data_IF_799180505039
#
_entry.id   IF_799180505039
#
_cell.length_a   1.000
_cell.length_b   1.000
_cell.length_c   1.000
_cell.angle_alpha   90.00
_cell.angle_beta   90.00
_cell.angle_gamma   90.00
#
_symmetry.space_group_name_H-M   'P 1'
#
loop_
_entity.id
_entity.type
_entity.pdbx_description
1 polymer ?
#
# COMPACT_ATOMS: atom_id res chain seq x y z
N UNK A 1 -11.11 -3.79 23.31
CA UNK A 1 -10.09 -3.88 22.86
C UNK A 1 -10.49 -4.06 21.06
N UNK A 2 -9.35 -3.36 19.92
CA UNK A 2 -9.51 -3.19 19.10
C UNK A 2 -8.97 -4.51 18.16
N UNK A 3 -9.36 -5.52 17.84
CA UNK A 3 -8.55 -6.32 16.82
C UNK A 3 -8.09 -5.97 15.86
N UNK A 4 -7.07 -6.93 15.26
CA UNK A 4 -6.51 -6.48 14.24
C UNK A 4 -7.33 -6.62 12.78
N UNK A 5 -7.47 -6.56 11.36
CA UNK A 5 -8.28 -6.02 10.58
C UNK A 5 -7.67 -7.04 9.72
N UNK A 6 -8.52 -8.54 9.38
CA UNK A 6 -8.06 -9.38 8.30
C UNK A 6 -8.14 -8.53 7.00
N UNK A 7 -7.22 -8.99 5.90
CA UNK A 7 -7.18 -8.06 4.55
C UNK A 7 -8.82 -8.34 4.39
N UNK A 8 -9.30 -7.58 3.04
CA UNK A 8 -9.88 -7.82 2.21
C UNK A 8 -9.90 -8.24 1.25
N UNK A 9 -10.37 -9.05 0.16
CA UNK A 9 -10.61 -9.61 -1.09
C UNK A 9 -10.67 -8.75 -1.71
N UNK A 10 -11.17 -7.58 -1.67
CA UNK A 10 -11.33 -6.24 -2.44
C UNK A 10 -10.14 -5.36 -2.97
N UNK A 11 -9.47 -4.88 -1.75
CA UNK A 11 -8.21 -4.36 -1.88
C UNK A 11 -7.10 -4.85 -2.83
N UNK A 12 -6.91 -7.02 -2.17
CA UNK A 12 -6.04 -7.57 -3.46
C UNK A 12 -6.44 -7.28 -4.66
N UNK A 13 -7.80 -7.24 -5.03
CA UNK A 13 -7.93 -7.21 -6.42
C UNK A 13 -7.82 -5.70 -7.67
N UNK A 14 -7.91 -4.77 -6.15
CA UNK A 14 -7.45 -2.99 -6.56
C UNK A 14 -5.60 -3.25 -6.61
N UNK A 15 -4.80 -3.62 -6.18
CA UNK A 15 -3.64 -3.47 -6.34
C UNK A 15 -2.89 -4.47 -6.99
N UNK A 16 -3.51 -5.51 -7.43
CA UNK A 16 -3.41 -6.36 -8.61
C UNK A 16 -3.77 -5.65 -9.71
N UNK A 17 -4.80 -5.05 -10.11
CA UNK A 17 -5.40 -4.37 -11.26
C UNK A 17 -4.45 -3.35 -11.22
N UNK A 18 -4.21 -2.73 -10.27
CA UNK A 18 -3.29 -0.94 -10.74
C UNK A 18 -1.34 -1.84 -11.09
N UNK A 19 -0.57 -2.82 -10.57
CA UNK A 19 0.33 -3.43 -10.80
C UNK A 19 -0.01 -3.80 -12.48
N UNK A 20 -1.06 -4.69 -12.96
CA UNK A 20 -1.71 -5.42 -14.01
C UNK A 20 -1.51 -3.81 -15.27
N UNK A 21 -2.19 -2.57 -14.89
CA UNK A 21 -1.96 -1.56 -15.72
C UNK A 21 -0.72 -0.72 -15.09
N UNK A 22 -0.12 -1.22 -14.50
CA UNK A 22 0.77 -0.63 -14.36
C UNK A 22 2.22 -1.12 -15.74
N UNK A 23 2.41 -2.53 -15.51
CA UNK A 23 2.74 -3.33 -16.48
C UNK A 23 2.14 -3.14 -17.97
N UNK A 24 1.14 -3.08 -18.24
CA UNK A 24 0.77 -3.08 -19.33
C UNK A 24 0.95 -1.41 -19.93
N UNK A 25 1.01 -0.40 -19.10
CA UNK A 25 1.61 0.48 -19.47
C UNK A 25 2.99 0.48 -20.07
N UNK A 26 3.59 -0.28 -19.54
CA UNK A 26 5.55 -0.36 -19.41
C UNK A 26 5.41 -1.26 -20.97
N UNK A 27 4.92 -1.98 -21.11
CA UNK A 27 4.51 -2.82 -22.26
C UNK A 27 4.28 -2.05 -23.34
N UNK A 28 2.94 -1.46 -23.65
CA UNK A 28 2.42 -0.62 -24.31
C UNK A 28 3.56 0.59 -24.69
N UNK A 29 4.43 1.31 -23.77
CA UNK A 29 5.37 2.12 -23.88
C UNK A 29 6.25 1.35 -24.73
N UNK A 30 7.00 0.17 -24.13
CA UNK A 30 8.23 -0.05 -24.98
C UNK A 30 7.67 -0.71 -26.82
N UNK A 31 6.60 -0.60 -27.26
CA UNK A 31 6.03 -0.97 -28.57
C UNK A 31 5.49 0.14 -29.12
N UNK A 32 5.18 1.58 -28.02
CA UNK A 32 4.65 3.06 -29.05
C UNK A 32 6.07 3.43 -28.84
N UNK A 33 7.51 3.34 -28.52
CA UNK A 33 9.06 3.83 -28.80
C UNK A 33 9.50 3.87 -30.05
N UNK A 34 8.31 2.79 -30.93
CA UNK A 34 8.42 2.95 -32.42
C UNK A 34 8.13 3.87 -33.47
N UNK A 35 7.15 4.96 -32.74
CA UNK A 35 6.50 5.47 -33.11
C UNK A 35 6.93 6.87 -33.26
N UNK A 36 6.40 8.09 -34.61
CA UNK A 36 6.63 9.70 -34.03
C UNK A 36 5.67 9.94 -32.84
N UNK A 37 5.11 9.70 -31.86
CA UNK A 37 4.44 10.88 -31.56
C UNK A 37 4.94 10.42 -29.96
N UNK A 38 6.40 10.57 -29.51
CA UNK A 38 7.02 10.94 -28.74
C UNK A 38 6.58 11.84 -27.21
N UNK A 39 5.64 12.74 -27.42
CA UNK A 39 5.32 13.52 -26.80
C UNK A 39 3.99 13.25 -25.79
N UNK A 40 3.23 12.53 -26.70
CA UNK A 40 1.68 11.73 -25.34
C UNK A 40 2.46 10.61 -24.47
N UNK A 41 3.79 10.90 -24.42
CA UNK A 41 4.33 9.71 -23.24
C UNK A 41 4.17 10.38 -21.83
N UNK A 42 4.87 11.86 -21.68
CA UNK A 42 4.55 12.34 -20.51
C UNK A 42 3.54 12.63 -19.93
N UNK A 43 2.37 13.12 -20.73
CA UNK A 43 1.27 12.74 -20.15
C UNK A 43 0.35 12.01 -19.81
N UNK A 44 0.64 10.67 -20.47
CA UNK A 44 0.24 9.48 -19.93
C UNK A 44 0.91 9.03 -18.81
N UNK A 45 2.01 9.18 -18.56
CA UNK A 45 3.01 8.82 -17.29
C UNK A 45 2.11 10.00 -15.77
N UNK A 46 2.43 11.08 -16.28
CA UNK A 46 1.82 12.37 -15.36
C UNK A 46 0.64 11.67 -14.68
N UNK A 47 -0.24 11.44 -15.85
CA UNK A 47 -1.74 10.88 -15.29
C UNK A 47 -1.75 9.44 -14.24
N UNK A 48 -1.25 8.82 -14.85
CA UNK A 48 -1.18 7.13 -14.04
C UNK A 48 -0.19 7.73 -12.45
N UNK A 49 0.77 8.68 -12.49
CA UNK A 49 1.04 9.03 -11.37
C UNK A 49 0.19 9.58 -10.79
N UNK A 50 -0.63 10.77 -10.88
CA UNK A 50 -1.43 11.63 -9.76
C UNK A 50 -2.69 10.19 -9.78
N UNK A 51 -3.44 9.73 -10.68
CA UNK A 51 -4.08 8.69 -10.03
C UNK A 51 -3.32 7.37 -9.26
N UNK A 52 -2.23 7.25 -8.96
CA UNK A 52 -1.40 6.55 -7.70
C UNK A 52 -1.44 6.84 -7.06
N UNK A 53 -0.42 8.43 -6.90
CA UNK A 53 -0.80 9.20 -5.74
C UNK A 53 -1.97 9.80 -4.75
N UNK A 54 -2.69 9.63 -5.87
CA UNK A 54 -4.14 9.68 -5.18
C UNK A 54 -4.98 8.38 -4.42
N UNK A 55 -5.07 7.56 -5.25
CA UNK A 55 -5.37 6.65 -4.63
C UNK A 55 -4.56 6.02 -3.46
N UNK A 56 -3.15 6.27 -3.51
CA UNK A 56 -2.59 6.08 -2.20
C UNK A 56 -2.17 6.81 -1.23
N UNK A 57 -3.43 7.80 -1.08
CA UNK A 57 -3.56 8.58 0.16
C UNK A 57 -4.29 7.75 1.08
N UNK A 58 -4.24 6.70 1.43
CA UNK A 58 -4.81 5.82 2.06
C UNK A 58 -3.91 5.27 3.79
N UNK A 59 -5.59 6.62 4.24
CA UNK A 59 -5.12 7.05 6.02
C UNK A 59 -5.04 5.59 7.16
N UNK A 60 -4.10 4.62 6.76
CA UNK A 60 -4.18 3.69 7.48
C UNK A 60 -3.83 3.71 8.97
N UNK A 61 -4.90 3.36 10.31
CA UNK A 61 -4.25 3.20 11.53
C UNK A 61 -3.52 1.74 11.73
N UNK A 62 -2.38 2.12 12.41
CA UNK A 62 -1.52 0.77 12.60
C UNK A 62 -1.70 0.66 14.29
N UNK A 63 -1.62 -0.32 14.69
CA UNK A 63 -1.23 -0.43 16.08
C UNK A 63 0.31 -1.47 16.30
N UNK A 64 1.10 -0.85 17.40
CA UNK A 64 1.87 -1.42 18.15
C UNK A 64 2.37 -2.43 19.25
N UNK A 65 2.14 -3.60 18.87
CA UNK A 65 1.60 -4.84 19.80
C UNK A 65 2.65 -4.25 21.06
N UNK A 66 3.55 -3.95 20.95
CA UNK A 66 4.38 -3.84 22.30
C UNK A 66 4.19 -2.78 23.26
N UNK A 67 3.55 -1.50 22.81
CA UNK A 67 3.16 0.01 23.27
C UNK A 67 1.65 -0.21 23.29
N UNK A 68 1.02 -0.78 22.39
CA UNK A 68 -0.27 -0.49 22.14
C UNK A 68 -0.84 0.28 21.69
N UNK A 69 -0.22 1.49 21.25
CA UNK A 69 -0.64 2.87 20.62
C UNK A 69 -0.59 2.41 19.28
N UNK A 70 -1.66 3.49 18.85
CA UNK A 70 -2.48 3.35 17.83
C UNK A 70 -1.53 5.18 16.59
N UNK A 71 -1.37 4.71 15.92
CA UNK A 71 -0.65 5.72 14.53
C UNK A 71 -0.77 5.75 13.50
N UNK A 72 -1.09 7.26 13.19
CA UNK A 72 -1.05 7.09 11.40
C UNK A 72 0.11 7.13 11.02
N UNK A 73 0.43 6.71 9.90
CA UNK A 73 1.77 6.90 8.94
C UNK A 73 1.17 7.36 7.50
N UNK A 74 2.37 8.10 6.95
CA UNK A 74 2.04 8.50 5.52
C UNK A 74 2.46 7.84 4.72
N UNK A 75 1.54 7.98 3.21
CA UNK A 75 1.70 7.11 2.35
C UNK A 75 2.87 6.69 1.90
N UNK A 76 3.93 7.65 1.69
CA UNK A 76 5.24 7.45 1.34
C UNK A 76 5.78 6.32 2.47
N UNK A 77 5.12 6.64 3.66
CA UNK A 77 6.07 5.89 4.77
C UNK A 77 5.61 4.58 4.49
N UNK A 78 4.46 4.25 4.51
CA UNK A 78 3.54 3.08 4.08
C UNK A 78 4.31 2.41 2.85
N UNK A 79 4.61 3.07 2.05
CA UNK A 79 5.01 2.13 0.71
C UNK A 79 6.40 1.84 0.54
N UNK A 80 7.05 2.78 1.43
CA UNK A 80 8.72 2.25 1.75
C UNK A 80 8.79 0.98 3.40
N UNK A 81 8.05 0.92 3.55
CA UNK A 81 8.03 0.20 5.01
C UNK A 81 8.14 -1.02 4.46
N UNK A 82 8.74 -2.10 5.32
CA UNK A 82 8.64 -3.60 4.36
C UNK A 82 7.39 -4.74 4.98
N UNK A 83 6.91 -4.40 4.01
CA UNK A 83 5.28 -5.15 4.42
C UNK A 83 5.26 -6.74 4.08
N UNK A 84 4.79 -7.45 4.73
CA UNK A 84 4.20 -8.98 4.94
C UNK A 84 3.28 -9.08 5.19
N UNK A 85 2.60 -10.41 4.72
CA UNK A 85 1.63 -10.84 5.59
C UNK A 85 1.68 -12.39 6.34
N UNK A 86 1.12 -12.71 7.77
CA UNK A 86 0.86 -13.41 7.94
C UNK A 86 -0.33 -14.23 8.15
N UNK A 87 -0.42 -15.30 8.30
CA UNK A 87 -1.31 -16.23 8.55
C UNK A 87 -2.11 -16.55 10.24
N UNK A 88 -2.95 -15.64 10.77
CA UNK A 88 -3.23 -16.15 11.80
C UNK A 88 -3.55 -17.84 12.29
N UNK A 89 -3.82 -18.31 13.43
CA UNK A 89 -4.64 -19.50 13.68
C UNK A 89 -5.78 -19.81 13.40
N UNK A 90 -6.81 -18.82 13.32
CA UNK A 90 -7.69 -19.00 12.46
C UNK A 90 -7.81 -19.16 11.40
N UNK A 91 -7.03 -19.25 10.06
CA UNK A 91 -7.12 -19.12 8.90
C UNK A 91 -6.70 -17.54 8.22
N UNK A 92 -7.00 -16.71 8.99
CA UNK A 92 -7.20 -15.18 8.38
C UNK A 92 -5.71 -14.70 8.09
N UNK A 93 -5.96 -14.02 6.85
CA UNK A 93 -4.39 -13.04 6.66
C UNK A 93 -4.48 -11.99 7.28
N UNK A 94 -3.46 -11.74 7.92
CA UNK A 94 -2.99 -10.41 8.68
C UNK A 94 -1.77 -9.42 8.16
N UNK A 95 -2.34 -8.50 7.22
CA UNK A 95 -1.34 -7.70 7.12
C UNK A 95 -0.26 -6.96 8.28
N UNK A 96 0.96 -7.29 8.13
CA UNK A 96 2.07 -6.45 9.04
C UNK A 96 3.35 -5.98 8.29
N UNK A 97 3.14 -4.68 8.92
CA UNK A 97 4.32 -3.78 8.75
C UNK A 97 5.30 -3.59 9.61
N UNK A 98 6.38 -3.50 9.12
CA UNK A 98 7.66 -3.31 10.06
C UNK A 98 7.77 -1.71 10.11
N UNK A 99 7.30 -1.11 10.76
CA UNK A 99 7.30 0.12 11.13
C UNK A 99 8.02 0.71 12.79
N UNK A 100 8.82 1.42 12.75
CA UNK A 100 9.53 2.20 14.06
C UNK A 100 8.03 2.53 14.54
N UNK A 101 8.08 2.09 16.27
CA UNK A 101 7.12 3.03 16.65
C UNK A 101 7.53 4.30 17.52
N UNK A 102 6.71 5.44 17.41
CA UNK A 102 7.03 7.20 17.70
C UNK A 102 7.14 6.98 19.17
N UNK A 103 5.96 6.08 19.86
CA UNK A 103 6.31 6.38 21.34
C UNK A 103 7.55 5.34 22.03
N UNK A 104 7.13 3.94 21.68
CA UNK A 104 8.91 2.97 21.99
C UNK A 104 9.43 3.11 21.05
N UNK A 105 10.00 3.48 20.13
CA UNK A 105 11.25 3.59 19.51
C UNK A 105 11.69 2.16 18.93
N UNK A 106 11.12 1.29 18.88
CA UNK A 106 11.56 0.11 18.89
C UNK A 106 10.49 -0.21 17.04
N UNK A 107 11.08 -1.51 16.72
CA UNK A 107 11.12 -1.56 15.15
C UNK A 107 10.56 -2.86 15.26
N UNK A 108 9.27 -2.97 15.29
CA UNK A 108 8.36 -4.26 15.49
C UNK A 108 7.29 -4.16 14.31
N UNK A 109 6.85 -5.59 14.43
CA UNK A 109 5.37 -5.69 13.65
C UNK A 109 4.27 -5.29 13.85
N UNK A 110 3.98 -3.92 12.93
CA UNK A 110 2.25 -3.39 13.42
C UNK A 110 1.24 -4.48 12.59
N UNK A 111 0.67 -3.93 12.94
CA UNK A 111 -1.03 -4.56 12.02
C UNK A 111 -1.76 -3.59 12.25
N UNK A 112 -2.54 -3.51 10.98
CA UNK A 112 -3.22 -2.87 10.47
C UNK A 112 -4.65 -2.47 11.39
N UNK A 113 -5.47 -1.81 11.89
CA UNK A 113 -6.56 -1.33 12.79
C UNK A 113 -7.61 -0.79 11.70
N UNK A 114 -8.67 -1.28 12.60
CA UNK A 114 -10.23 -0.62 11.75
C UNK A 114 -10.32 0.62 12.31
N UNK A 115 -10.01 1.65 11.23
CA UNK A 115 -10.68 3.08 12.10
C UNK A 115 -12.19 2.91 11.98
N UNK A 116 -12.61 3.05 13.73
CA UNK A 116 -13.99 3.18 13.78
C UNK A 116 -13.90 4.53 13.95
N UNK A 117 -14.91 5.45 13.14
CA UNK A 117 -15.51 6.48 13.15
C UNK A 117 -15.94 6.77 14.51
#
# INVERSE_FOLDING_TARGET
MSQPVPVPKSEIKVSLALIAVLVIVVAVSSLLMLTPYWYLWPVILGVVLVLVAYFSASKHLYRCPNCGEEFRISALQDFFAPHGISRNPDGELLEWKLLKCPSCSKREKCYRVKNNP
#
